data_IF_857779254643
#
_entry.id   IF_857779254643
#
_cell.length_a   1.000
_cell.length_b   1.000
_cell.length_c   1.000
_cell.angle_alpha   90.00
_cell.angle_beta   90.00
_cell.angle_gamma   90.00
#
_symmetry.space_group_name_H-M   'P 1'
#
loop_
_entity.id
_entity.type
_entity.pdbx_description
1 polymer ?
#
# COMPACT_ATOMS: atom_id res chain seq x y z
N UNK A 1 -1.71 -40.27 35.24
CA UNK A 1 -2.68 -39.86 33.91
C UNK A 1 -2.37 -38.53 33.70
N UNK A 2 -1.92 -37.98 32.06
CA UNK A 2 -2.71 -37.12 31.56
C UNK A 2 -2.03 -35.87 32.41
N UNK A 3 -1.55 -34.70 31.37
CA UNK A 3 -1.23 -34.23 29.96
C UNK A 3 -0.03 -33.13 29.75
N UNK A 4 0.82 -33.83 28.82
CA UNK A 4 1.45 -32.93 28.17
C UNK A 4 0.60 -31.52 27.30
N UNK A 5 0.94 -30.26 27.99
CA UNK A 5 0.13 -29.36 27.17
C UNK A 5 0.95 -29.21 25.49
N UNK A 6 0.52 -30.00 24.61
CA UNK A 6 0.70 -29.15 23.34
C UNK A 6 0.33 -27.82 23.22
N UNK A 7 1.21 -26.86 23.33
CA UNK A 7 0.81 -25.68 22.99
C UNK A 7 1.59 -25.54 21.32
N UNK A 8 0.07 -25.50 20.53
CA UNK A 8 0.78 -25.11 19.24
C UNK A 8 0.49 -23.96 19.10
N UNK A 9 1.72 -23.61 19.31
CA UNK A 9 1.74 -21.70 18.98
C UNK A 9 1.89 -21.14 17.57
N UNK A 10 0.61 -21.23 17.01
CA UNK A 10 -0.13 -20.78 15.90
C UNK A 10 1.41 -19.92 14.64
N UNK A 11 0.97 -20.75 13.85
CA UNK A 11 2.07 -20.56 12.19
C UNK A 11 1.58 -18.69 11.92
N UNK A 12 1.28 -17.78 13.02
CA UNK A 12 1.05 -16.20 12.76
C UNK A 12 1.78 -15.09 12.70
N UNK A 13 2.94 -16.04 12.88
CA UNK A 13 4.46 -14.93 13.35
C UNK A 13 5.13 -14.77 11.59
N UNK A 14 4.61 -14.39 10.88
CA UNK A 14 4.88 -14.30 9.05
C UNK A 14 4.12 -12.57 8.94
N UNK A 15 3.40 -12.26 9.38
CA UNK A 15 1.94 -11.40 9.59
C UNK A 15 2.88 -9.87 10.07
N UNK A 16 3.26 -9.86 10.95
CA UNK A 16 3.91 -8.92 12.14
C UNK A 16 5.45 -8.12 11.88
N UNK A 17 6.11 -8.27 10.28
CA UNK A 17 6.77 -7.51 10.17
C UNK A 17 7.00 -6.61 9.00
N UNK A 18 5.68 -6.14 8.60
CA UNK A 18 5.45 -5.17 8.00
C UNK A 18 5.69 -3.27 8.61
N UNK A 19 6.37 -3.34 9.22
CA UNK A 19 7.20 -1.96 10.32
C UNK A 19 7.47 -1.07 9.07
N UNK A 20 8.58 -1.01 8.01
CA UNK A 20 8.60 -0.43 6.66
C UNK A 20 7.94 -0.61 5.57
N UNK A 21 6.73 0.50 5.82
CA UNK A 21 6.91 0.93 4.32
C UNK A 21 8.24 0.82 3.35
N UNK A 22 7.76 -0.18 2.39
CA UNK A 22 8.92 0.01 1.29
C UNK A 22 9.53 1.39 0.86
N UNK A 23 10.97 1.29 1.34
CA UNK A 23 11.75 2.82 0.92
C UNK A 23 10.93 3.50 -0.51
N UNK A 24 10.94 2.66 -1.30
CA UNK A 24 10.63 3.10 -2.83
C UNK A 24 8.82 3.74 -2.72
N UNK A 25 7.91 2.76 -1.84
CA UNK A 25 6.21 3.14 -1.41
C UNK A 25 6.11 4.64 -0.91
N UNK A 26 7.40 4.79 0.27
CA UNK A 26 7.43 6.03 0.86
C UNK A 26 7.73 6.80 -0.09
N UNK A 27 8.72 7.07 -1.16
CA UNK A 27 9.19 7.94 -2.04
C UNK A 27 7.95 8.41 -3.18
N UNK A 28 7.39 7.33 -3.36
CA UNK A 28 6.34 7.35 -4.23
C UNK A 28 4.96 8.55 -3.87
N UNK A 29 5.09 7.35 -2.65
CA UNK A 29 3.38 8.15 -1.92
C UNK A 29 3.83 10.21 -1.57
N UNK A 30 5.30 10.15 -1.34
CA UNK A 30 5.46 11.81 -1.30
C UNK A 30 5.59 12.55 -2.41
N UNK A 31 5.51 11.65 -3.33
CA UNK A 31 5.78 12.18 -5.19
C UNK A 31 4.06 12.29 -5.84
N UNK A 32 3.32 11.71 -5.12
CA UNK A 32 1.93 11.59 -5.74
C UNK A 32 1.39 13.22 -4.64
N UNK A 33 1.97 12.87 -3.71
CA UNK A 33 1.13 14.27 -2.74
C UNK A 33 1.84 15.25 -3.23
N UNK A 34 2.69 15.92 -3.89
CA UNK A 34 3.32 16.91 -4.28
C UNK A 34 2.87 17.41 -5.64
N UNK A 35 2.41 16.13 -6.91
CA UNK A 35 1.88 16.12 -8.05
C UNK A 35 0.43 16.88 -7.59
N UNK A 36 -0.18 15.76 -6.80
CA UNK A 36 -1.38 15.94 -6.24
C UNK A 36 -2.18 17.86 -6.35
N UNK A 37 -0.94 18.29 -5.61
CA UNK A 37 -0.81 19.98 -5.09
C UNK A 37 -2.27 20.51 -3.99
N UNK A 38 -2.86 19.30 -3.52
CA UNK A 38 -3.75 19.71 -2.70
C UNK A 38 -3.12 19.69 -1.06
N UNK A 39 -3.48 19.46 -0.09
CA UNK A 39 -2.93 19.02 1.54
C UNK A 39 -2.76 17.63 1.46
N UNK A 40 -1.70 17.49 2.00
CA UNK A 40 -1.24 16.17 1.92
C UNK A 40 -2.01 15.13 2.59
N UNK A 41 -3.54 15.29 3.77
CA UNK A 41 -3.90 14.64 3.24
C UNK A 41 -5.29 14.19 2.63
N UNK A 42 -5.84 15.25 1.90
CA UNK A 42 -6.53 14.82 0.74
C UNK A 42 -5.91 14.31 -0.31
N UNK A 43 -4.58 14.57 -0.30
CA UNK A 43 -3.60 13.77 -1.20
C UNK A 43 -3.85 12.18 -1.40
N UNK A 44 -3.38 12.08 0.53
CA UNK A 44 -3.46 10.36 0.89
C UNK A 44 -4.56 9.89 0.59
N UNK A 45 -6.16 10.27 1.33
CA UNK A 45 -7.07 9.55 0.66
C UNK A 45 -7.42 9.44 -0.80
N UNK A 46 -6.90 10.45 -1.44
CA UNK A 46 -7.27 10.30 -3.25
C UNK A 46 -6.52 8.99 -3.64
N UNK A 47 -5.20 9.05 -2.89
CA UNK A 47 -4.70 8.10 -3.87
C UNK A 47 -4.44 6.65 -3.04
N UNK A 48 -5.55 6.17 -1.58
CA UNK A 48 -5.34 5.14 -0.98
C UNK A 48 -6.74 4.59 -1.96
N UNK A 49 -7.98 6.11 -2.11
CA UNK A 49 -9.01 5.53 -3.11
C UNK A 49 -8.79 5.02 -4.90
N UNK A 50 -7.61 5.69 -5.51
CA UNK A 50 -7.32 5.32 -6.51
C UNK A 50 -6.66 3.59 -6.82
N UNK A 51 -5.84 3.51 -5.65
CA UNK A 51 -4.98 2.20 -5.27
C UNK A 51 -6.13 0.84 -5.32
N UNK A 52 -7.38 1.41 -4.44
CA UNK A 52 -8.87 0.63 -4.30
C UNK A 52 -9.44 0.13 -5.76
N UNK A 53 -9.38 1.12 -6.36
CA UNK A 53 -9.66 1.16 -8.00
C UNK A 53 -9.08 0.37 -8.48
N UNK A 54 -7.49 0.38 -8.25
CA UNK A 54 -6.58 -0.47 -9.42
C UNK A 54 -6.64 -1.43 -9.00
N UNK A 55 -6.74 -2.22 -7.73
CA UNK A 55 -6.56 -3.46 -6.91
C UNK A 55 -7.78 -4.01 -7.67
N UNK A 56 -9.09 -3.67 -7.91
CA UNK A 56 -10.08 -3.98 -8.12
C UNK A 56 -10.02 -4.72 -9.55
N UNK A 57 -9.51 -3.86 -10.25
CA UNK A 57 -8.82 -3.47 -11.80
C UNK A 57 -7.97 -4.62 -12.09
N UNK A 58 -7.14 -4.53 -11.63
CA UNK A 58 -5.56 -5.75 -11.42
C UNK A 58 -5.34 -6.21 -10.70
N UNK A 59 -5.90 -7.10 -10.08
CA UNK A 59 -5.59 -7.72 -9.02
C UNK A 59 -4.24 -8.71 -9.01
N UNK A 60 -3.24 -8.65 -7.81
CA UNK A 60 -2.08 -9.41 -7.51
C UNK A 60 -1.03 -8.70 -8.08
N UNK A 61 -0.94 -7.10 -8.74
CA UNK A 61 -0.04 -6.48 -8.15
C UNK A 61 0.69 -6.21 -6.96
N UNK A 62 1.91 -5.65 -6.83
CA UNK A 62 2.66 -5.40 -5.48
C UNK A 62 1.92 -3.81 -5.28
N UNK A 63 2.60 -2.77 -4.00
CA UNK A 63 1.94 -1.96 -3.60
C UNK A 63 3.01 -0.75 -4.53
N UNK A 64 3.84 -0.89 -5.07
CA UNK A 64 4.98 0.36 -5.96
C UNK A 64 3.93 0.16 -7.46
N UNK A 65 4.01 -0.46 -7.66
CA UNK A 65 2.96 -0.68 -9.18
C UNK A 65 1.67 0.15 -8.69
N UNK A 66 1.05 -0.19 -8.30
CA UNK A 66 -0.64 1.03 -7.56
C UNK A 66 0.22 2.35 -7.77
N UNK A 67 0.72 2.51 -7.10
CA UNK A 67 1.01 3.99 -6.63
C UNK A 67 1.74 4.47 -7.82
N UNK A 68 2.82 3.97 -8.81
CA UNK A 68 3.31 4.47 -10.08
C UNK A 68 2.47 4.66 -10.98
N UNK A 69 1.37 3.52 -11.04
CA UNK A 69 0.61 3.94 -11.89
C UNK A 69 -0.83 5.02 -11.57
N UNK A 70 -0.93 4.97 -10.47
CA UNK A 70 -1.89 6.31 -10.09
C UNK A 70 -0.88 7.50 -10.18
N UNK A 71 0.54 7.57 -10.01
CA UNK A 71 1.46 9.07 -10.67
C UNK A 71 1.47 9.12 -12.39
N UNK A 72 1.09 7.88 -12.62
CA UNK A 72 0.97 8.13 -14.61
C UNK A 72 0.27 8.42 -14.93
N UNK A 73 -1.39 8.20 -14.45
CA UNK A 73 -2.40 8.58 -14.79
C UNK A 73 -2.66 10.25 -13.98
N UNK A 74 -2.00 10.52 -13.05
CA UNK A 74 -2.03 11.57 -12.50
C UNK A 74 -1.51 12.79 -13.54
N UNK A 75 -0.07 12.55 -14.32
CA UNK A 75 1.17 13.24 -14.82
C UNK A 75 0.01 13.25 -16.05
N UNK A 76 -0.90 12.17 -17.02
CA UNK A 76 -1.35 12.09 -18.22
C UNK A 76 -2.63 13.17 -17.97
N UNK A 77 -3.51 12.83 -16.82
CA UNK A 77 -4.67 13.49 -16.72
C UNK A 77 -4.38 15.48 -16.85
N UNK A 78 -3.14 15.79 -16.61
CA UNK A 78 -2.15 17.11 -16.31
C UNK A 78 -1.86 17.93 -18.03
N UNK A 79 -1.51 16.73 -19.00
CA UNK A 79 -1.32 16.89 -20.60
C UNK A 79 -2.49 17.18 -21.05
#
# INVERSE_FOLDING_TARGET
IIKIRNDKRSKNDKFLNKGYFDSKTIKLRNEFISLHGGTRMAAAEVLDRQIDVLKRKHPNKDMAWYIEKAIYDLKRDRR
#
